data_IF_994336386958
#
_entry.id   IF_994336386958
#
_cell.length_a   1.000
_cell.length_b   1.000
_cell.length_c   1.000
_cell.angle_alpha   90.00
_cell.angle_beta   90.00
_cell.angle_gamma   90.00
#
_symmetry.space_group_name_H-M   'P 1'
#
loop_
_entity.id
_entity.type
_entity.pdbx_description
1 polymer ?
#
# COMPACT_ATOMS: atom_id res chain seq x y z
N UNK A 1 -21.62 33.38 6.89
CA UNK A 1 -20.42 33.40 6.21
C UNK A 1 -19.55 32.41 6.91
N UNK A 2 -19.46 31.08 6.48
CA UNK A 2 -18.80 30.20 7.19
C UNK A 2 -16.99 30.07 6.91
N UNK A 3 -16.63 30.26 7.61
CA UNK A 3 -14.78 29.81 7.23
C UNK A 3 -14.55 28.57 7.45
N UNK A 4 -14.83 27.52 6.32
CA UNK A 4 -13.85 26.58 6.52
C UNK A 4 -12.49 26.80 7.01
N UNK A 5 -11.47 26.26 8.27
CA UNK A 5 -10.28 25.86 8.41
C UNK A 5 -10.02 24.80 8.12
N UNK A 6 -9.87 24.16 6.97
CA UNK A 6 -8.88 22.69 6.83
C UNK A 6 -7.45 23.30 7.30
N UNK A 7 -7.36 22.48 8.74
CA UNK A 7 -6.09 22.35 9.42
C UNK A 7 -5.48 21.06 9.10
N UNK A 8 -4.42 21.19 8.24
CA UNK A 8 -3.64 19.86 7.74
C UNK A 8 -2.58 20.02 8.75
N UNK A 9 -2.65 19.22 10.17
CA UNK A 9 -2.09 18.76 10.91
C UNK A 9 -1.71 17.11 10.84
N UNK A 10 -0.72 17.03 10.18
CA UNK A 10 -0.33 15.47 10.33
C UNK A 10 1.25 15.94 10.97
N UNK A 11 0.91 14.92 12.52
CA UNK A 11 1.94 14.77 13.18
C UNK A 11 3.22 13.93 12.84
N UNK A 12 2.88 13.38 11.88
CA UNK A 12 3.72 11.98 11.73
C UNK A 12 4.14 11.98 10.29
N UNK A 13 4.80 13.20 9.44
CA UNK A 13 4.96 13.37 8.38
C UNK A 13 3.97 13.62 7.29
N UNK A 14 3.97 13.15 5.97
CA UNK A 14 2.75 13.39 5.14
C UNK A 14 2.98 15.06 4.28
N UNK A 15 4.24 15.34 4.26
CA UNK A 15 4.18 17.01 3.73
C UNK A 15 3.58 16.99 2.62
N UNK A 16 3.61 16.57 1.56
CA UNK A 16 2.86 16.30 0.24
C UNK A 16 1.30 16.89 0.50
N UNK A 17 0.35 16.58 1.67
CA UNK A 17 -0.61 17.07 1.58
C UNK A 17 -1.05 18.47 1.77
N UNK A 18 -0.18 19.42 2.28
CA UNK A 18 0.07 20.57 2.62
C UNK A 18 1.16 21.64 2.01
N UNK A 19 2.31 20.98 1.21
CA UNK A 19 3.17 21.14 0.67
C UNK A 19 3.22 20.89 -1.04
N UNK A 20 3.66 21.65 -1.82
CA UNK A 20 3.73 21.53 -3.46
C UNK A 20 5.11 21.96 -3.94
N UNK A 21 5.24 21.89 -5.48
CA UNK A 21 6.27 22.82 -5.79
C UNK A 21 7.79 22.27 -5.47
N UNK A 22 7.82 20.76 -4.87
CA UNK A 22 8.87 20.10 -4.60
C UNK A 22 10.16 20.19 -5.67
N UNK A 23 11.74 19.99 -5.34
CA UNK A 23 12.60 20.00 -5.51
C UNK A 23 14.32 19.58 -5.38
N UNK A 24 14.63 18.62 -5.61
CA UNK A 24 16.10 18.07 -5.48
C UNK A 24 17.08 19.18 -5.73
N UNK A 25 17.64 20.09 -4.61
CA UNK A 25 18.66 21.00 -5.01
C UNK A 25 19.86 20.69 -4.18
N UNK A 26 21.23 21.08 -4.56
CA UNK A 26 22.43 20.80 -4.52
C UNK A 26 23.21 19.53 -4.52
N UNK A 27 22.49 19.08 -5.89
CA UNK A 27 23.26 17.24 -6.24
C UNK A 27 22.29 16.79 -5.83
N UNK A 28 20.64 16.85 -5.22
CA UNK A 28 19.65 16.07 -4.80
C UNK A 28 20.16 15.87 -2.83
N UNK A 29 20.82 16.90 -2.26
CA UNK A 29 21.05 16.85 -0.62
C UNK A 29 20.21 17.55 -0.23
N UNK A 30 19.48 18.25 -0.33
CA UNK A 30 18.22 19.33 -0.37
C UNK A 30 17.07 18.72 -0.70
N UNK A 31 15.75 18.54 -0.20
CA UNK A 31 14.93 19.01 -0.12
C UNK A 31 14.42 20.49 -0.52
N UNK A 32 13.82 20.86 -1.12
CA UNK A 32 13.32 22.15 -1.17
C UNK A 32 11.52 22.06 -1.57
N UNK A 33 10.95 22.44 -0.45
CA UNK A 33 9.27 22.90 -0.65
C UNK A 33 8.50 23.80 -0.93
N UNK A 34 7.48 24.58 -1.76
CA UNK A 34 6.45 25.64 -0.78
C UNK A 34 5.44 24.96 -0.06
N UNK A 35 5.03 24.91 1.46
CA UNK A 35 4.93 24.93 2.11
C UNK A 35 3.48 26.12 2.55
N UNK A 36 2.33 25.41 2.77
CA UNK A 36 1.07 26.38 3.36
C UNK A 36 1.40 26.48 4.85
N UNK A 37 1.65 27.39 5.59
CA UNK A 37 1.47 27.75 7.05
C UNK A 37 0.18 27.37 7.33
N UNK A 38 0.33 27.61 8.89
CA UNK A 38 -1.16 27.73 9.62
C UNK A 38 -1.50 28.87 9.08
N UNK A 39 -0.90 30.08 8.99
CA UNK A 39 -1.73 31.39 8.70
C UNK A 39 -0.46 31.66 7.21
N UNK A 40 -1.99 32.75 6.71
CA UNK A 40 -1.73 33.19 5.23
C UNK A 40 -0.09 33.81 5.28
N UNK A 41 0.27 34.30 6.16
CA UNK A 41 1.73 34.71 6.07
C UNK A 41 2.72 33.90 6.31
N UNK A 42 2.69 32.85 6.31
CA UNK A 42 3.53 31.43 7.31
C UNK A 42 3.36 30.78 5.95
N UNK A 43 2.68 30.63 4.42
CA UNK A 43 3.15 29.91 3.68
C UNK A 43 4.44 30.11 2.76
N UNK A 44 5.64 29.54 2.66
CA UNK A 44 6.94 29.52 1.77
C UNK A 44 7.48 28.46 1.21
N UNK A 45 8.60 28.93 0.70
CA UNK A 45 9.56 27.99 0.79
C UNK A 45 10.25 27.67 2.09
N UNK A 46 10.42 26.16 1.87
CA UNK A 46 11.11 25.73 2.78
C UNK A 46 11.81 24.85 2.48
N UNK A 47 13.49 24.14 3.42
CA UNK A 47 14.00 23.37 2.91
C UNK A 47 14.72 22.49 4.16
N UNK A 48 14.66 21.47 3.56
CA UNK A 48 14.98 20.32 4.84
C UNK A 48 16.50 19.26 3.48
N UNK A 49 17.52 19.89 4.70
CA UNK A 49 18.31 18.92 4.47
C UNK A 49 18.51 17.11 4.20
N UNK A 50 18.60 16.44 3.53
CA UNK A 50 18.25 15.09 3.99
C UNK A 50 19.39 14.69 4.07
N UNK A 51 20.55 14.71 3.96
CA UNK A 51 21.72 14.12 4.55
C UNK A 51 21.86 14.15 5.81
N UNK A 52 21.19 14.99 6.55
CA UNK A 52 20.89 15.10 8.27
C UNK A 52 19.98 14.00 8.69
N UNK A 53 19.26 13.12 8.34
CA UNK A 53 18.59 12.16 8.43
C UNK A 53 18.08 11.47 7.49
N UNK A 54 18.90 11.21 6.02
CA UNK A 54 18.13 9.78 5.34
C UNK A 54 19.66 9.78 5.00
N UNK A 55 20.54 8.23 4.99
CA UNK A 55 21.83 8.13 4.69
C UNK A 55 21.65 6.56 3.91
N UNK A 56 22.70 6.21 3.14
CA UNK A 56 22.49 5.13 2.29
C UNK A 56 23.41 3.73 3.12
N UNK A 57 22.83 3.16 3.46
CA UNK A 57 22.75 1.91 4.43
C UNK A 57 23.05 0.19 3.19
N UNK A 58 24.23 -0.04 2.72
CA UNK A 58 24.52 -0.88 1.58
C UNK A 58 23.63 -0.83 0.39
N UNK A 59 23.40 0.34 0.10
CA UNK A 59 22.44 0.56 -1.01
C UNK A 59 21.20 0.90 -1.09
N UNK A 60 20.57 0.94 0.35
CA UNK A 60 19.09 1.35 0.80
C UNK A 60 19.34 2.57 1.49
N UNK A 61 18.18 3.61 0.95
CA UNK A 61 18.40 4.97 1.60
C UNK A 61 17.42 5.04 2.75
N UNK A 62 17.60 5.00 3.67
CA UNK A 62 17.15 4.80 4.84
C UNK A 62 17.42 6.19 5.67
N UNK A 63 16.25 6.58 6.84
CA UNK A 63 16.12 7.22 8.17
C UNK A 63 16.42 6.97 9.17
N UNK A 64 17.37 7.95 9.72
CA UNK A 64 18.59 8.01 10.41
C UNK A 64 18.10 8.36 11.80
N UNK A 65 16.75 9.30 11.62
CA UNK A 65 16.12 10.18 12.45
C UNK A 65 16.08 9.68 14.19
N UNK A 66 15.66 8.07 14.12
CA UNK A 66 15.67 7.45 15.48
C UNK A 66 16.74 6.55 15.71
N UNK A 67 17.78 7.29 14.80
CA UNK A 67 19.12 6.44 15.29
C UNK A 67 19.46 5.43 13.65
N UNK A 68 20.74 4.64 14.28
CA UNK A 68 20.77 3.73 12.76
C UNK A 68 19.88 2.35 12.35
N UNK A 69 19.76 2.53 11.09
CA UNK A 69 18.51 1.61 11.18
C UNK A 69 18.88 0.54 10.79
N UNK A 70 17.74 -0.65 11.11
CA UNK A 70 18.32 -2.15 10.13
C UNK A 70 18.13 -2.18 8.83
N UNK A 71 18.85 -2.73 8.28
CA UNK A 71 18.93 -2.75 6.51
C UNK A 71 17.72 -3.52 6.32
N UNK A 72 17.00 -3.46 5.34
CA UNK A 72 16.06 -4.48 5.14
C UNK A 72 16.56 -5.86 4.23
N UNK A 73 16.08 -7.02 4.56
CA UNK A 73 16.40 -7.71 3.63
C UNK A 73 16.24 -7.33 2.33
N UNK A 74 17.60 -7.34 0.88
CA UNK A 74 17.22 -7.60 -0.06
C UNK A 74 15.78 -8.24 -1.05
N UNK A 75 14.96 -8.15 -1.94
CA UNK A 75 14.40 -8.60 -2.54
C UNK A 75 15.04 -9.28 -3.33
N UNK A 76 14.62 -10.86 -3.91
CA UNK A 76 15.11 -11.26 -5.03
C UNK A 76 14.44 -10.85 -6.32
N UNK A 77 13.17 -9.89 -6.11
CA UNK A 77 12.52 -8.88 -7.70
C UNK A 77 12.63 -7.66 -7.30
N UNK A 78 12.82 -7.17 -8.50
CA UNK A 78 13.24 -5.96 -8.91
C UNK A 78 11.67 -5.07 -8.82
N UNK A 79 11.75 -3.96 -8.30
CA UNK A 79 10.52 -2.61 -8.44
C UNK A 79 9.87 -2.91 -9.76
N UNK A 80 8.56 -3.50 -10.03
CA UNK A 80 7.92 -3.80 -11.45
C UNK A 80 7.74 -1.91 -11.86
N UNK A 81 7.70 -1.63 -13.09
CA UNK A 81 7.33 -0.64 -13.49
C UNK A 81 6.01 -0.14 -13.62
N UNK A 82 4.71 -0.85 -12.91
CA UNK A 82 3.25 -0.61 -12.53
C UNK A 82 3.42 -1.47 -11.49
N UNK A 83 2.84 -1.31 -10.63
CA UNK A 83 2.52 -1.42 -9.12
C UNK A 83 1.12 -2.23 -9.03
N UNK A 84 0.28 -1.70 -9.52
CA UNK A 84 -1.12 -2.14 -9.83
C UNK A 84 -1.57 -3.47 -9.36
N UNK A 85 -1.81 -4.07 -8.19
CA UNK A 85 -2.63 -5.73 -8.13
C UNK A 85 -3.71 -5.07 -8.76
N UNK A 86 -4.54 -6.44 -9.33
CA UNK A 86 -6.18 -5.73 -10.28
C UNK A 86 -6.57 -7.75 -10.18
N UNK A 87 -7.51 -7.65 -9.26
CA UNK A 87 -8.35 -8.97 -8.71
C UNK A 87 -9.93 -9.06 -9.12
N UNK A 88 -10.13 -10.25 -10.06
CA UNK A 88 -11.51 -10.65 -10.10
C UNK A 88 -11.98 -11.56 -9.09
N UNK A 89 -12.96 -10.81 -8.10
CA UNK A 89 -13.44 -11.25 -6.74
C UNK A 89 -14.61 -12.36 -6.64
N UNK A 90 -14.99 -13.33 -6.25
CA UNK A 90 -16.17 -13.49 -6.95
C UNK A 90 -17.13 -14.22 -5.42
N UNK A 91 -18.35 -14.56 -5.53
CA UNK A 91 -19.08 -14.74 -4.69
C UNK A 91 -19.72 -16.22 -4.79
N UNK A 92 -20.32 -16.86 -4.35
CA UNK A 92 -21.37 -18.01 -4.55
C UNK A 92 -20.52 -19.60 -3.85
N UNK A 93 -21.07 -20.53 -4.29
CA UNK A 93 -20.05 -22.12 -4.16
C UNK A 93 -19.73 -22.90 -5.06
N UNK A 94 -18.60 -23.26 -5.00
CA UNK A 94 -17.65 -23.55 -5.96
C UNK A 94 -16.54 -23.53 -5.65
N UNK A 95 -15.42 -24.44 -6.37
CA UNK A 95 -14.23 -24.64 -6.59
C UNK A 95 -13.16 -24.02 -7.83
N UNK A 96 -14.38 -23.46 -8.31
CA UNK A 96 -13.69 -22.77 -9.87
C UNK A 96 -14.47 -20.77 -10.24
N UNK A 97 -13.96 -20.25 -10.87
CA UNK A 97 -14.17 -19.14 -10.69
C UNK A 97 -15.51 -19.37 -12.06
N UNK A 98 -16.60 -18.46 -11.08
CA UNK A 98 -18.14 -18.36 -11.76
C UNK A 98 -17.85 -17.32 -13.01
N UNK A 99 -18.66 -17.88 -13.83
CA UNK A 99 -18.59 -16.96 -15.50
C UNK A 99 -18.86 -15.22 -14.70
N UNK A 100 -19.47 -15.12 -13.22
CA UNK A 100 -20.11 -13.78 -12.84
C UNK A 100 -19.30 -13.39 -12.13
N UNK A 101 -18.50 -12.45 -11.97
CA UNK A 101 -17.41 -11.35 -10.86
C UNK A 101 -18.90 -11.17 -10.08
N UNK A 102 -18.25 -11.24 -9.01
CA UNK A 102 -18.89 -10.25 -7.72
C UNK A 102 -18.30 -9.24 -7.25
N UNK A 103 -16.94 -8.67 -7.57
CA UNK A 103 -15.89 -7.43 -7.47
C UNK A 103 -14.77 -7.38 -8.60
N UNK A 104 -14.50 -6.15 -9.09
CA UNK A 104 -13.26 -6.13 -9.56
C UNK A 104 -12.52 -5.41 -8.65
N UNK A 105 -11.54 -5.55 -8.12
CA UNK A 105 -10.51 -4.43 -6.98
C UNK A 105 -9.39 -4.62 -7.24
N UNK A 106 -8.90 -3.39 -7.44
CA UNK A 106 -7.46 -2.71 -7.32
C UNK A 106 -6.35 -2.44 -6.23
N UNK A 107 -5.97 -2.60 -6.29
CA UNK A 107 -4.25 -2.28 -5.39
C UNK A 107 -3.08 -1.52 -5.64
N UNK A 108 -3.20 -0.65 -4.88
CA UNK A 108 -1.56 0.13 -5.68
C UNK A 108 -0.51 0.21 -4.66
N UNK A 109 -0.63 -0.22 -3.57
CA UNK A 109 0.23 -0.07 -1.88
C UNK A 109 0.00 -1.16 -1.25
N UNK A 110 0.93 -1.56 -0.19
CA UNK A 110 0.37 -2.85 0.76
C UNK A 110 -0.76 -2.61 1.54
N UNK A 111 -1.60 -3.49 1.35
CA UNK A 111 -3.02 -3.45 2.73
C UNK A 111 -3.08 -4.56 3.33
N UNK A 112 -2.09 -4.26 5.31
CA UNK A 112 -1.58 -5.18 5.82
C UNK A 112 -3.03 -6.55 6.15
N UNK A 113 -4.63 -5.44 6.23
CA UNK A 113 -5.84 -6.38 6.25
C UNK A 113 -7.21 -5.50 5.71
N UNK A 114 -7.25 -5.63 4.37
CA UNK A 114 -8.51 -5.51 3.81
C UNK A 114 -9.99 -6.31 3.80
N UNK A 115 -10.56 -5.72 4.00
CA UNK A 115 -12.22 -6.16 3.94
C UNK A 115 -13.25 -5.23 3.23
N UNK A 116 -14.32 -6.13 2.54
CA UNK A 116 -15.29 -5.22 2.00
C UNK A 116 -16.34 -5.48 2.71
N UNK A 117 -17.28 -4.40 3.42
CA UNK A 117 -18.30 -4.94 4.23
C UNK A 117 -19.55 -3.75 3.11
N UNK A 118 -20.86 -4.97 2.94
CA UNK A 118 -22.00 -4.33 2.58
C UNK A 118 -23.33 -4.53 3.14
N UNK A 119 -23.54 -3.66 4.39
CA UNK A 119 -24.39 -3.42 5.26
C UNK A 119 -25.00 -4.26 5.87
N UNK A 120 -24.69 -4.79 6.94
CA UNK A 120 -23.34 -4.30 8.37
C UNK A 120 -22.57 -5.35 7.90
N UNK A 121 -22.74 -6.86 6.92
CA UNK A 121 -22.34 -7.87 6.55
C UNK A 121 -21.13 -7.61 6.02
N UNK A 122 -19.88 -8.59 6.63
CA UNK A 122 -18.88 -8.76 5.87
C UNK A 122 -19.08 -9.35 4.47
N UNK A 123 -18.16 -9.13 3.17
CA UNK A 123 -18.43 -9.60 1.60
C UNK A 123 -17.54 -10.97 1.87
N UNK A 124 -18.25 -12.25 2.04
CA UNK A 124 -17.32 -13.58 1.72
C UNK A 124 -17.18 -13.70 0.52
N UNK A 125 -15.79 -13.95 0.23
CA UNK A 125 -15.38 -14.52 -0.97
C UNK A 125 -15.19 -16.13 -1.30
N UNK A 126 -15.29 -16.38 -2.44
CA UNK A 126 -15.26 -17.76 -2.72
C UNK A 126 -13.89 -18.05 -3.46
N UNK A 127 -14.08 -17.27 -4.07
CA UNK A 127 -12.33 -17.45 -5.28
C UNK A 127 -12.05 -16.23 -5.49
N UNK A 128 -10.58 -16.19 -5.88
CA UNK A 128 -10.01 -14.84 -6.67
C UNK A 128 -9.16 -15.07 -7.96
N UNK A 129 -9.09 -13.94 -8.88
CA UNK A 129 -8.35 -14.63 -10.11
C UNK A 129 -7.73 -13.38 -10.36
N UNK A 130 -6.27 -13.26 -10.21
CA UNK A 130 -5.57 -12.00 -10.69
C UNK A 130 -5.67 -11.57 -12.37
N UNK A 131 -6.04 -10.64 -12.19
CA UNK A 131 -5.63 -10.35 -14.03
C UNK A 131 -4.38 -9.25 -14.43
N UNK A 132 -4.22 -9.25 -13.04
CA UNK A 132 -2.50 -8.51 -13.13
C UNK A 132 -2.00 -8.70 -11.71
N UNK A 133 -0.61 -9.10 -11.57
CA UNK A 133 -0.03 -8.86 -10.03
C UNK A 133 1.40 -8.85 -10.18
N UNK A 134 1.84 -7.78 -10.40
CA UNK A 134 3.44 -7.47 -10.50
C UNK A 134 4.15 -7.63 -9.57
N UNK A 135 4.14 -8.80 -8.53
CA UNK A 135 4.88 -8.60 -7.57
C UNK A 135 3.98 -8.48 -6.12
N UNK A 136 3.13 -8.74 -5.67
CA UNK A 136 2.08 -8.71 -4.92
C UNK A 136 2.10 -10.54 -4.20
N UNK A 137 2.48 -10.29 -3.04
CA UNK A 137 1.76 -11.84 -2.21
C UNK A 137 0.13 -11.54 -1.66
N UNK A 138 -0.64 -12.22 -2.01
CA UNK A 138 -2.02 -12.34 -1.58
C UNK A 138 -2.49 -13.17 -0.42
N UNK A 139 -3.01 -13.14 0.34
CA UNK A 139 -3.32 -13.88 1.76
C UNK A 139 -4.90 -13.63 2.13
N UNK A 140 -5.52 -14.90 2.28
CA UNK A 140 -6.65 -14.56 2.43
C UNK A 140 -7.42 -15.03 3.61
N UNK A 141 -8.03 -14.34 4.79
CA UNK A 141 -8.36 -14.80 5.89
C UNK A 141 -9.35 -14.95 6.37
N UNK A 142 -10.23 -15.19 7.14
CA UNK A 142 -12.03 -14.65 7.87
C UNK A 142 -11.86 -14.28 9.68
N UNK A 143 -10.50 -13.64 9.77
CA UNK A 143 -9.90 -13.11 10.80
C UNK A 143 -9.40 -11.70 10.70
N UNK A 144 -10.48 -10.32 11.34
CA UNK A 144 -10.01 -8.81 10.89
C UNK A 144 -9.09 -8.52 11.06
N UNK A 145 -8.14 -9.39 11.75
CA UNK A 145 -6.55 -8.93 12.01
C UNK A 145 -5.56 -9.43 11.13
N UNK A 146 -6.24 -10.28 9.98
CA UNK A 146 -5.07 -11.36 9.18
C UNK A 146 -4.08 -11.90 9.92
N UNK A 147 -4.01 -12.00 11.03
CA UNK A 147 -3.64 -13.11 11.82
C UNK A 147 -3.28 -14.17 11.68
N UNK A 148 -2.19 -15.51 11.94
CA UNK A 148 -2.13 -17.11 12.16
C UNK A 148 -2.07 -17.39 10.51
N UNK A 149 -2.79 -18.04 10.48
CA UNK A 149 -2.45 -19.33 8.67
C UNK A 149 -3.47 -18.62 7.94
N UNK A 150 -2.97 -18.23 6.94
CA UNK A 150 -3.57 -17.69 5.80
C UNK A 150 -4.89 -19.26 5.06
N UNK A 151 -5.80 -19.01 4.65
CA UNK A 151 -6.66 -19.96 3.96
C UNK A 151 -6.30 -20.60 3.04
N UNK A 152 -5.60 -19.29 1.97
CA UNK A 152 -4.84 -19.52 0.78
C UNK A 152 -4.10 -18.58 0.46
N UNK A 153 -2.95 -18.67 0.42
CA UNK A 153 -1.83 -17.59 -0.37
C UNK A 153 -1.82 -18.02 -1.69
N UNK A 154 -1.20 -16.81 -2.93
CA UNK A 154 -1.23 -16.55 -4.25
C UNK A 154 -0.31 -15.41 -4.50
N UNK A 155 0.19 -15.13 -5.16
CA UNK A 155 0.83 -14.40 -6.42
C UNK A 155 1.20 -13.90 -7.30
N UNK A 156 2.04 -13.33 -8.37
CA UNK A 156 2.50 -13.05 -9.15
C UNK A 156 2.47 -14.48 -10.52
N UNK A 157 2.97 -15.71 -9.87
CA UNK A 157 2.65 -16.93 -10.45
C UNK A 157 1.46 -17.55 -10.68
N UNK A 158 0.43 -16.80 -10.00
CA UNK A 158 -0.84 -17.49 -10.09
C UNK A 158 -1.79 -16.59 -10.93
N UNK A 159 -1.22 -15.48 -11.93
CA UNK A 159 -1.69 -14.62 -12.78
C UNK A 159 -3.02 -15.62 -13.55
N UNK A 160 -3.90 -14.98 -13.80
CA UNK A 160 -5.61 -15.73 -14.88
C UNK A 160 -5.67 -17.29 -13.65
N UNK A 161 -5.03 -17.69 -13.03
CA UNK A 161 -5.50 -18.79 -12.46
C UNK A 161 -6.79 -18.59 -11.27
N UNK A 162 -7.46 -19.43 -11.38
CA UNK A 162 -8.44 -19.16 -10.22
C UNK A 162 -8.25 -19.82 -8.99
N UNK A 163 -8.39 -19.45 -7.72
CA UNK A 163 -7.91 -19.85 -6.55
C UNK A 163 -9.00 -19.39 -5.60
N UNK A 164 -9.32 -21.06 -5.21
CA UNK A 164 -10.49 -21.70 -4.49
C UNK A 164 -10.02 -20.92 -3.17
N UNK A 165 -10.73 -20.46 -2.34
CA UNK A 165 -11.02 -19.89 -0.80
C UNK A 165 -11.65 -20.96 0.55
N UNK A 166 -11.99 -22.04 -0.77
CA UNK A 166 -12.52 -23.21 0.54
C UNK A 166 -13.43 -22.86 0.59
N UNK A 167 -14.68 -23.42 1.77
CA UNK A 167 -15.82 -24.16 1.45
C UNK A 167 -16.46 -22.80 2.18
N UNK A 168 -16.35 -22.41 3.64
CA UNK A 168 -16.49 -21.13 4.50
C UNK A 168 -15.74 -20.23 3.91
N UNK A 169 -15.39 -19.93 2.57
CA UNK A 169 -14.95 -18.52 2.06
C UNK A 169 -14.11 -17.60 2.79
N UNK A 170 -13.70 -16.65 1.91
CA UNK A 170 -12.73 -15.39 3.03
C UNK A 170 -13.23 -14.00 2.89
N UNK A 171 -12.59 -13.45 3.78
CA UNK A 171 -13.98 -12.10 4.15
C UNK A 171 -12.14 -11.27 4.12
N UNK A 172 -11.29 -11.55 4.46
CA UNK A 172 -10.38 -10.37 4.81
C UNK A 172 -9.08 -11.00 3.45
N UNK A 173 -8.40 -10.03 3.11
CA UNK A 173 -6.78 -9.69 2.40
C UNK A 173 -5.63 -8.95 2.73
N UNK A 174 -4.56 -10.20 3.24
CA UNK A 174 -3.52 -9.02 3.15
C UNK A 174 -2.45 -8.93 2.16
N UNK A 175 -2.14 -8.14 1.64
CA UNK A 175 -1.56 -7.45 0.01
C UNK A 175 -0.23 -7.21 0.48
N UNK A 176 1.52 -7.41 0.39
CA UNK A 176 2.36 -7.27 0.83
C UNK A 176 3.03 -7.54 -0.24
N UNK A 177 3.97 -6.52 -0.54
CA UNK A 177 4.86 -6.53 -1.88
C UNK A 177 5.84 -7.49 -1.48
N UNK A 178 6.35 -8.45 -2.80
CA UNK A 178 7.24 -9.35 -2.93
C UNK A 178 8.78 -8.51 -3.43
N UNK A 179 8.69 -7.63 -3.44
CA UNK A 179 9.74 -6.43 -3.98
C UNK A 179 9.63 -5.15 -2.42
N UNK A 180 11.06 -4.62 -2.33
CA UNK A 180 11.23 -3.84 -1.48
C UNK A 180 10.40 -2.32 -1.76
N UNK A 181 9.67 -2.44 -1.44
CA UNK A 181 8.34 -1.59 -1.04
C UNK A 181 8.67 -0.72 0.40
N UNK A 182 9.49 0.80 -0.16
CA UNK A 182 9.56 1.64 0.60
C UNK A 182 8.74 3.08 0.24
#
# INVERSE_FOLDING_TARGET
MEVYINQIQSSSGAYEESCTQCELLDGAATLQCYCTGTFANESGNSTLNLEEYIANYDGHLLSSLEGTPSVPSDSSLAVPSNVVLSLNAFVGTGTSCPSNEGAYLNFVGPEPCWGLYVSPEPVVWSSFRATSNPGWSISVYNVSTCTGTPIVTFDQDSVNDCIAVGQDGGIYLSIMPLWNWD
#
